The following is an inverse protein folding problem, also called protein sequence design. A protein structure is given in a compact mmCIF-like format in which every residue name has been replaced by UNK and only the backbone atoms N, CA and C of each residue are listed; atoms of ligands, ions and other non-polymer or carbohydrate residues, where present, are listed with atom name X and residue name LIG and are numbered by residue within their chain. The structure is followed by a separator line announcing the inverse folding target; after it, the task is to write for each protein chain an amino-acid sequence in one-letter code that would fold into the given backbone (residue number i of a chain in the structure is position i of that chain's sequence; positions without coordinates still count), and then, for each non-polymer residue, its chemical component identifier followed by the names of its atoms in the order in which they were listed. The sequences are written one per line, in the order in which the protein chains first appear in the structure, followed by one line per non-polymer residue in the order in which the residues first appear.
data_IF_243700575055
#
_entry.id   IF_243700575055
#
_cell.length_a   1.000
_cell.length_b   1.000
_cell.length_c   1.000
_cell.angle_alpha   90.00
_cell.angle_beta   90.00
_cell.angle_gamma   90.00
#
_symmetry.space_group_name_H-M   'P 1'
#
loop_
_entity.id
_entity.type
_entity.pdbx_description
1 polymer ?
#
# COMPACT_ATOMS: atom_id res chain seq x y z
N UNK A 1 3.29 31.89 23.40
CA UNK A 1 2.75 31.28 22.73
C UNK A 1 3.83 31.16 21.32
N UNK A 2 4.33 29.53 21.30
CA UNK A 2 5.06 29.23 20.40
C UNK A 2 4.43 27.55 19.88
N UNK A 3 3.47 27.55 18.88
CA UNK A 3 2.91 26.31 19.24
C UNK A 3 3.52 26.25 17.55
N UNK A 4 4.27 25.98 16.74
CA UNK A 4 4.45 25.97 15.62
C UNK A 4 5.32 24.31 15.27
N UNK A 5 5.53 23.15 15.01
CA UNK A 5 6.06 22.19 14.12
C UNK A 5 5.74 21.16 14.74
N UNK A 6 4.33 20.50 15.00
CA UNK A 6 3.66 19.30 15.12
C UNK A 6 3.17 18.73 13.89
N UNK A 7 3.60 18.91 12.43
CA UNK A 7 2.80 18.89 11.44
C UNK A 7 3.65 18.20 10.50
N UNK A 8 3.65 16.62 10.51
CA UNK A 8 4.23 15.57 9.81
C UNK A 8 3.65 14.45 9.62
N UNK A 9 2.78 13.88 10.72
CA UNK A 9 3.12 12.13 11.09
C UNK A 9 1.19 12.03 10.67
N UNK A 10 0.19 12.88 10.62
CA UNK A 10 -0.81 12.33 10.29
C UNK A 10 -1.88 13.29 9.91
N UNK A 11 -1.33 13.92 8.27
CA UNK A 11 -1.85 14.88 7.52
C UNK A 11 -3.15 13.36 6.90
N UNK A 12 -2.51 12.53 6.66
CA UNK A 12 -3.85 11.74 6.00
C UNK A 12 -4.95 11.03 7.15
N UNK A 13 -5.08 11.97 8.25
CA UNK A 13 -6.34 11.72 8.83
C UNK A 13 -6.77 13.09 9.04
N UNK A 14 -6.93 14.26 8.49
CA UNK A 14 -7.38 15.23 7.91
C UNK A 14 -8.66 14.90 7.34
N UNK A 15 -9.86 15.74 7.53
CA UNK A 15 -10.95 15.36 6.65
C UNK A 15 -10.57 16.09 5.30
N UNK A 16 -9.54 15.87 4.50
CA UNK A 16 -8.97 16.16 3.03
C UNK A 16 -9.25 15.29 2.44
N UNK A 17 -9.22 13.29 2.75
CA UNK A 17 -9.25 12.64 2.34
C UNK A 17 -10.46 12.14 2.89
N UNK A 18 -10.46 11.01 1.43
CA UNK A 18 -11.68 10.28 1.17
C UNK A 18 -11.06 8.84 0.75
N UNK A 19 -11.11 7.98 1.58
CA UNK A 19 -10.47 5.93 1.58
C UNK A 19 -11.48 5.11 1.70
N UNK A 20 -11.40 4.49 0.00
CA UNK A 20 -12.04 3.60 -0.27
C UNK A 20 -11.22 1.81 0.64
N UNK A 21 -12.02 0.91 0.44
CA UNK A 21 -11.38 -0.24 0.99
C UNK A 21 -12.21 -1.43 0.49
N UNK A 22 -11.06 -2.39 -0.93
CA UNK A 22 -12.16 -3.64 -1.50
C UNK A 22 -13.04 -4.53 -0.54
N UNK A 23 -12.73 -4.82 1.22
CA UNK A 23 -13.24 -5.75 1.70
C UNK A 23 -14.68 -4.90 2.48
N UNK A 24 -14.24 -3.33 2.08
CA UNK A 24 -15.62 -2.57 3.30
C UNK A 24 -16.55 -2.62 2.01
N UNK A 25 -16.22 -1.45 0.59
CA UNK A 25 -16.40 -0.76 -0.73
C UNK A 25 -15.49 -0.14 -1.08
N UNK A 26 -15.71 -0.70 -2.16
CA UNK A 26 -14.92 0.17 -3.62
C UNK A 26 -15.56 0.38 -4.85
N UNK A 27 -16.32 1.33 -5.06
CA UNK A 27 -16.81 1.35 -6.68
C UNK A 27 -15.56 1.48 -7.19
N UNK A 28 -16.58 1.01 -8.61
CA UNK A 28 -16.01 0.48 -10.06
C UNK A 28 -15.45 2.38 -10.57
N UNK A 29 -15.78 2.92 -10.72
CA UNK A 29 -15.32 4.30 -10.77
C UNK A 29 -14.40 4.86 -10.09
N UNK A 30 -13.95 4.47 -9.25
CA UNK A 30 -12.57 4.44 -8.10
C UNK A 30 -11.42 3.73 -8.32
N UNK A 31 -12.24 2.38 -8.64
CA UNK A 31 -11.42 1.51 -8.89
C UNK A 31 -10.19 1.82 -10.53
N UNK A 32 -11.18 1.93 -11.46
CA UNK A 32 -10.88 2.36 -12.69
C UNK A 32 -10.06 3.37 -12.61
N UNK A 33 -9.84 4.67 -11.76
CA UNK A 33 -9.40 5.60 -11.31
C UNK A 33 -7.69 5.48 -11.13
N UNK A 34 -7.76 4.29 -9.87
CA UNK A 34 -6.63 3.65 -9.26
C UNK A 34 -5.81 3.19 -10.45
N UNK A 35 -6.79 2.58 -11.42
CA UNK A 35 -5.77 1.32 -12.30
C UNK A 35 -4.82 3.13 -13.29
N UNK A 36 -6.15 3.93 -13.46
CA UNK A 36 -4.98 5.01 -14.67
C UNK A 36 -4.03 5.71 -13.63
N UNK A 37 -4.16 5.50 -12.31
CA UNK A 37 -3.00 6.20 -11.53
C UNK A 37 -2.02 5.50 -11.56
N UNK A 38 -1.64 3.94 -11.99
CA UNK A 38 -0.82 3.06 -11.66
C UNK A 38 0.04 2.87 -12.61
N UNK A 39 1.15 2.71 -12.27
CA UNK A 39 2.50 2.89 -13.57
C UNK A 39 2.09 1.44 -14.33
N UNK A 40 2.33 1.37 -15.29
CA UNK A 40 1.85 0.37 -16.81
C UNK A 40 2.71 -1.02 -15.97
N UNK A 41 2.21 -2.23 -16.46
CA UNK A 41 2.63 -3.48 -15.73
C UNK A 41 4.47 -4.17 -16.41
N UNK A 42 5.15 -4.23 -15.70
CA UNK A 42 6.52 -5.08 -16.04
C UNK A 42 7.53 -3.77 -15.89
N UNK A 43 7.17 -2.58 -16.04
CA UNK A 43 8.12 -0.94 -15.28
C UNK A 43 9.00 -1.26 -14.05
N UNK A 44 9.92 -0.92 -13.91
CA UNK A 44 10.80 -0.81 -12.48
C UNK A 44 9.70 0.45 -11.79
N UNK A 45 9.68 -0.01 -10.86
CA UNK A 45 9.34 1.25 -9.80
C UNK A 45 9.78 1.94 -8.93
N UNK A 46 9.78 3.27 -8.90
CA UNK A 46 10.74 4.21 -8.13
C UNK A 46 10.31 3.71 -6.42
N UNK A 47 11.11 3.99 -5.82
CA UNK A 47 11.41 3.52 -4.54
C UNK A 47 11.76 4.85 -3.32
N UNK A 48 11.21 5.50 -2.63
CA UNK A 48 10.68 6.23 -1.89
C UNK A 48 12.44 6.42 -0.77
N UNK A 49 12.59 7.40 -0.34
CA UNK A 49 13.56 7.20 0.67
C UNK A 49 13.26 6.66 1.99
N UNK A 50 11.89 6.62 2.45
CA UNK A 50 11.31 5.80 3.51
C UNK A 50 10.90 4.32 3.31
N UNK A 51 10.70 3.89 2.09
CA UNK A 51 10.95 2.22 1.49
C UNK A 51 12.59 1.90 1.65
N UNK A 52 12.98 2.73 1.48
CA UNK A 52 14.52 2.04 1.97
C UNK A 52 15.10 2.08 3.10
N UNK A 53 14.64 3.33 4.16
CA UNK A 53 14.75 3.18 5.66
C UNK A 53 14.08 2.15 6.05
N UNK A 54 12.97 1.58 5.44
CA UNK A 54 12.17 0.12 6.19
C UNK A 54 12.47 -1.26 5.66
N UNK A 55 13.11 -0.95 4.47
CA UNK A 55 13.25 -2.11 3.84
C UNK A 55 14.59 -3.33 4.88
N UNK A 56 15.03 -3.11 5.60
CA UNK A 56 16.25 -3.75 5.81
C UNK A 56 14.77 -5.03 7.18
N UNK A 57 14.33 -4.22 7.98
CA UNK A 57 13.80 -4.30 9.22
C UNK A 57 12.40 -5.07 8.23
N UNK A 58 12.02 -4.69 7.30
CA UNK A 58 11.15 -5.44 6.43
C UNK A 58 11.28 -6.67 5.66
N UNK A 59 12.06 -6.82 5.53
CA UNK A 59 13.39 -8.04 4.37
C UNK A 59 12.87 -7.71 2.91
N UNK A 60 12.66 -6.48 2.78
CA UNK A 60 11.79 -5.84 1.35
C UNK A 60 12.73 -6.02 0.20
N UNK A 61 12.64 -6.40 -1.38
CA UNK A 61 13.66 -6.28 -1.89
C UNK A 61 13.93 -4.58 -2.37
N UNK A 62 15.24 -5.15 -3.40
CA UNK A 62 15.75 -3.87 -3.44
C UNK A 62 15.77 -2.90 -5.04
N UNK A 63 14.54 -3.90 -5.91
CA UNK A 63 14.08 -3.72 -6.69
C UNK A 63 12.37 -4.54 -7.02
N UNK A 64 11.89 -3.33 -7.37
CA UNK A 64 10.34 -3.84 -7.75
C UNK A 64 10.29 -3.69 -9.01
N UNK A 65 9.22 -4.83 -10.24
CA UNK A 65 9.09 -4.06 -10.88
C UNK A 65 6.95 -4.38 -10.50
N UNK A 66 6.27 -3.43 -11.03
CA UNK A 66 4.74 -2.79 -11.23
C UNK A 66 4.20 -4.49 -12.28
N UNK A 67 3.38 -5.23 -11.00
CA UNK A 67 2.88 -6.44 -11.30
C UNK A 67 2.18 -6.29 -12.76
N UNK A 68 2.11 -7.67 -13.32
CA UNK A 68 1.18 -7.52 -14.69
C UNK A 68 -0.71 -7.64 -13.90
N UNK A 69 -0.48 -8.60 -12.77
CA UNK A 69 -1.70 -8.91 -12.48
C UNK A 69 -1.69 -8.93 -10.40
N UNK A 70 -2.75 -7.75 -10.54
CA UNK A 70 -2.78 -7.19 -8.41
C UNK A 70 -4.34 -7.62 -8.28
N UNK A 71 -4.12 -7.51 -7.34
CA UNK A 71 -5.83 -6.65 -6.76
C UNK A 71 -5.37 -5.03 -6.03
N UNK A 72 -6.21 -4.45 -6.37
CA UNK A 72 -6.41 -3.58 -5.65
C UNK A 72 -7.04 -3.23 -4.13
N UNK A 73 -6.41 -3.06 -3.13
CA UNK A 73 -6.80 -3.13 -1.73
C UNK A 73 -7.49 -2.28 -0.83
N UNK A 74 -6.66 -1.05 -1.56
CA UNK A 74 -7.31 0.33 -1.03
C UNK A 74 -6.61 1.36 -2.00
N UNK A 75 -7.72 2.61 -1.88
CA UNK A 75 -7.52 3.91 -2.48
C UNK A 75 -7.57 4.96 -1.23
N UNK A 76 -6.93 6.24 -1.64
CA UNK A 76 -6.90 7.14 -1.29
C UNK A 76 -7.29 8.82 -2.23
N UNK A 77 -8.10 9.27 -2.14
CA UNK A 77 -8.22 10.53 -3.05
C UNK A 77 -8.19 11.58 -2.09
N UNK A 78 -7.75 12.56 -2.71
CA UNK A 78 -8.44 13.95 -2.39
C UNK A 78 -9.31 14.25 -2.20
N UNK A 79 -10.22 14.86 -1.07
CA UNK A 79 -11.80 15.39 -1.22
C UNK A 79 -11.88 16.10 -1.81
N UNK A 80 -10.77 17.35 -2.13
CA UNK A 80 -11.26 18.85 -2.94
C UNK A 80 -11.23 18.29 -4.45
N UNK A 81 -10.61 17.70 -5.02
CA UNK A 81 -10.22 17.37 -6.29
C UNK A 81 -10.46 15.75 -6.71
N UNK A 82 -10.83 15.27 -5.71
CA UNK A 82 -10.83 13.54 -5.96
C UNK A 82 -9.76 12.91 -6.82
N UNK A 83 -8.87 13.55 -7.01
CA UNK A 83 -7.13 13.03 -7.47
C UNK A 83 -7.08 11.86 -6.35
N UNK A 84 -6.53 11.04 -7.25
CA UNK A 84 -6.00 9.41 -6.58
C UNK A 84 -4.66 10.13 -5.79
N UNK A 85 -4.27 10.06 -4.58
CA UNK A 85 -3.30 10.64 -3.95
C UNK A 85 -2.43 9.09 -3.24
N UNK A 86 -3.36 7.83 -3.55
CA UNK A 86 -2.50 6.57 -2.90
C UNK A 86 -3.24 5.83 -3.12
N UNK A 87 -3.04 4.54 -3.89
CA UNK A 87 -3.20 3.18 -3.92
C UNK A 87 -2.39 2.06 -3.37
N UNK A 88 -3.00 1.05 -2.52
CA UNK A 88 -2.38 -0.13 -2.19
C UNK A 88 -2.89 -1.34 -3.18
N UNK A 89 -2.06 -1.81 -3.42
CA UNK A 89 -2.25 -3.14 -4.28
C UNK A 89 -1.31 -4.69 -3.45
N UNK A 90 -1.77 -5.58 -3.98
CA UNK A 90 -1.53 -6.87 -3.52
C UNK A 90 -1.29 -7.87 -4.70
N UNK A 91 0.15 -8.52 -4.14
CA UNK A 91 0.45 -9.70 -5.38
C UNK A 91 1.02 -10.67 -5.32
N UNK A 92 1.47 -11.78 -5.98
CA UNK A 92 1.64 -12.68 -5.62
C UNK A 92 3.06 -12.33 -6.07
N UNK A 93 4.00 -12.87 -4.88
CA UNK A 93 5.74 -12.28 -4.58
C UNK A 93 6.44 -13.86 -3.90
N UNK A 94 7.72 -13.74 -5.28
CA UNK A 94 8.68 -14.84 -4.90
C UNK A 94 9.59 -14.61 -4.54
N UNK A 95 10.16 -14.30 -3.77
CA UNK A 95 11.78 -14.22 -3.59
C UNK A 95 12.61 -15.58 -4.09
N UNK A 96 13.05 -14.87 -5.00
CA UNK A 96 14.54 -15.93 -5.58
C UNK A 96 15.39 -16.38 -4.47
N UNK A 97 15.59 -16.25 -3.39
CA UNK A 97 16.69 -16.60 -2.78
C UNK A 97 16.14 -17.07 -1.23
N UNK A 98 14.85 -17.31 -1.19
CA UNK A 98 15.02 -18.48 -0.02
C UNK A 98 14.28 -19.91 -0.52
N UNK A 99 15.59 -20.83 -0.30
CA UNK A 99 15.70 -22.36 -0.37
C UNK A 99 14.37 -22.73 -0.38
N UNK A 100 13.46 -22.08 0.53
CA UNK A 100 11.70 -23.03 0.74
C UNK A 100 11.18 -22.24 -0.47
N UNK A 101 10.17 -22.95 -0.98
CA UNK A 101 9.49 -22.14 -1.85
C UNK A 101 8.36 -21.90 -1.13
N UNK A 102 9.03 -21.28 0.07
CA UNK A 102 7.37 -20.31 0.58
C UNK A 102 6.60 -18.92 -0.29
N UNK A 103 5.50 -19.45 -1.11
CA UNK A 103 4.64 -18.16 -1.27
C UNK A 103 4.38 -17.08 -0.72
N UNK A 104 4.90 -15.83 -1.02
CA UNK A 104 4.20 -14.72 -0.13
C UNK A 104 3.40 -13.98 -1.03
N UNK A 105 2.47 -12.80 -0.40
CA UNK A 105 1.92 -12.06 -1.55
C UNK A 105 2.93 -10.66 -0.88
N UNK A 106 3.38 -9.54 -1.71
CA UNK A 106 4.00 -8.75 -1.72
C UNK A 106 2.86 -7.14 -1.51
N UNK A 107 2.35 -6.65 -0.50
CA UNK A 107 1.56 -5.80 -0.72
C UNK A 107 2.27 -4.00 -0.77
N UNK A 108 1.58 -3.30 -1.71
CA UNK A 108 3.02 -2.42 -1.88
C UNK A 108 1.74 -1.18 -1.68
N UNK A 109 1.85 0.38 -0.83
CA UNK A 109 1.97 1.27 -0.74
C UNK A 109 2.45 2.35 -2.37
N UNK A 110 1.84 3.03 -2.95
CA UNK A 110 2.18 3.82 -4.19
C UNK A 110 1.66 5.26 -3.82
N UNK A 111 2.17 6.16 -4.17
CA UNK A 111 1.84 7.20 -3.95
C UNK A 111 2.01 8.57 -4.72
N UNK A 112 1.52 9.70 -4.73
CA UNK A 112 1.95 11.01 -6.03
C UNK A 112 1.95 10.06 -7.02
N UNK A 113 3.31 10.14 -8.17
CA UNK A 113 3.56 9.65 -9.11
C UNK A 113 3.83 8.23 -9.07
N UNK A 114 3.22 7.70 -8.57
CA UNK A 114 3.63 6.01 -8.87
C UNK A 114 4.85 5.56 -7.78
N UNK A 115 5.35 6.15 -7.11
CA UNK A 115 6.27 6.07 -6.14
C UNK A 115 6.18 5.16 -5.18
N UNK A 116 6.85 3.78 -4.61
CA UNK A 116 6.42 3.15 -3.97
C UNK A 116 6.87 3.51 -2.54
N UNK A 117 6.13 3.84 -1.43
CA UNK A 117 6.47 4.06 -0.21
C UNK A 117 6.76 3.48 0.78
N UNK A 118 6.01 2.28 0.76
CA UNK A 118 6.15 1.20 1.67
C UNK A 118 5.78 0.06 1.25
N UNK A 119 6.28 -1.38 1.80
CA UNK A 119 5.44 -2.65 1.25
C UNK A 119 5.78 -3.73 2.79
N UNK A 120 5.15 -4.37 2.59
CA UNK A 120 5.11 -5.65 3.40
C UNK A 120 4.94 -6.49 2.82
N UNK A 121 5.01 -8.13 3.05
CA UNK A 121 5.10 -9.01 2.82
C UNK A 121 4.39 -10.06 3.67
N UNK A 122 3.47 -10.20 3.28
CA UNK A 122 2.51 -11.16 3.52
C UNK A 122 2.65 -12.58 3.53
N UNK A 123 3.06 -13.19 4.56
CA UNK A 123 2.77 -15.06 4.08
C UNK A 123 1.56 -15.57 3.38
N UNK A 124 1.89 -15.89 2.13
CA UNK A 124 0.34 -17.05 1.77
C UNK A 124 -0.28 -17.56 2.27
N UNK A 125 -1.63 -17.06 2.94
CA UNK A 125 -2.61 -17.85 3.36
C UNK A 125 -2.73 -19.11 2.30
N UNK A 126 -2.99 -19.86 2.51
CA UNK A 126 -4.31 -20.80 1.16
C UNK A 126 -5.30 -20.91 1.39
N UNK A 127 -5.87 -19.58 2.06
CA UNK A 127 -6.97 -19.30 1.75
C UNK A 127 -7.33 -17.61 1.22
N UNK A 128 -7.59 -18.17 -0.08
CA UNK A 128 -7.71 -16.70 -0.95
C UNK A 128 -9.45 -16.73 -1.06
N UNK A 129 -9.60 -17.68 -0.31
CA UNK A 129 -11.21 -17.05 0.04
C UNK A 129 -11.27 -17.31 1.86
N UNK A 130 -12.00 -16.32 1.87
CA UNK A 130 -12.79 -15.56 3.67
C UNK A 130 -11.45 -15.11 4.48
N UNK A 131 -12.04 -13.77 4.39
CA UNK A 131 -11.64 -12.98 5.55
C UNK A 131 -10.79 -12.73 6.01
N UNK A 132 -10.30 -11.39 5.55
CA UNK A 132 -9.04 -10.73 6.48
C UNK A 132 -9.92 -10.96 8.12
N UNK A 133 -9.25 -11.74 9.36
CA UNK A 133 -9.54 -11.23 10.54
C UNK A 133 -9.21 -10.06 10.82
N UNK A 134 -10.45 -9.19 11.38
CA UNK A 134 -10.23 -8.20 11.97
C UNK A 134 -9.18 -8.21 12.97
N UNK A 135 -8.25 -8.44 13.54
CA UNK A 135 -7.56 -8.23 14.62
C UNK A 135 -5.87 -7.92 14.74
N UNK A 136 -5.29 -6.90 13.56
CA UNK A 136 -3.92 -6.52 14.30
C UNK A 136 -3.99 -4.66 13.86
N UNK A 137 -5.27 -4.08 14.20
CA UNK A 137 -4.58 -2.84 14.60
C UNK A 137 -5.10 -2.98 16.35
N UNK A 138 -4.68 -3.01 16.85
CA UNK A 138 -4.19 -2.93 18.45
C UNK A 138 -3.45 -1.90 18.49
N UNK A 139 -4.45 -0.61 18.61
CA UNK A 139 -3.96 1.05 18.86
C UNK A 139 -3.85 0.77 20.08
N UNK A 140 -2.84 0.44 20.89
CA UNK A 140 -2.93 1.27 22.07
C UNK A 140 -2.90 2.49 22.60
N UNK A 141 -4.21 2.49 23.59
CA UNK A 141 -3.95 3.71 23.71
C UNK A 141 -2.92 4.33 24.58
N UNK A 142 -2.33 5.43 24.40
CA UNK A 142 -1.19 6.49 25.71
C UNK A 142 -2.36 7.57 26.21
N UNK A 143 -2.49 6.98 27.22
CA UNK A 143 -2.82 8.03 27.96
C UNK A 143 -1.64 9.69 28.30
#
# INVERSE_FOLDING_TARGET
MDNTTIQTFQAHLADDYERYHTSVYLPDYIEEAAEDFLPLGGVDLLLSNFYWRKREEKRLPRAIRMPKAYQIVDVTLVEATKAVFRVCIRFPWTARNLSDSKRFDMQLVLEGDGEVVTAQLLRASRAVDKYVEEGEYEQEPTD
#
